data_IF_705836444047
#
_entry.id   IF_705836444047
#
_cell.length_a   1.000
_cell.length_b   1.000
_cell.length_c   1.000
_cell.angle_alpha   90.00
_cell.angle_beta   90.00
_cell.angle_gamma   90.00
#
_symmetry.space_group_name_H-M   'P 1'
#
loop_
_entity.id
_entity.type
_entity.pdbx_description
1 polymer ?
#
# COMPACT_ATOMS: atom_id res chain seq x y z
N UNK A 1 -21.43 -0.16 -32.15
CA UNK A 1 -20.57 -0.33 -30.61
C UNK A 1 -21.04 0.51 -29.98
N UNK A 2 -21.96 0.50 -29.12
CA UNK A 2 -22.67 1.10 -28.45
C UNK A 2 -22.44 1.77 -27.32
N UNK A 3 -22.56 3.08 -27.42
CA UNK A 3 -21.23 4.14 -25.99
C UNK A 3 -21.46 3.84 -24.71
N UNK A 4 -22.58 2.88 -24.26
CA UNK A 4 -22.46 2.38 -23.10
C UNK A 4 -21.44 1.21 -22.45
N UNK A 5 -21.01 0.64 -23.89
CA UNK A 5 -20.07 -0.03 -23.62
C UNK A 5 -18.46 0.84 -23.34
N UNK A 6 -17.94 1.90 -23.72
CA UNK A 6 -17.19 2.66 -23.60
C UNK A 6 -16.85 2.70 -22.26
N UNK A 7 -18.00 3.42 -21.71
CA UNK A 7 -18.41 4.01 -19.84
C UNK A 7 -17.28 2.89 -18.76
N UNK A 8 -18.40 1.51 -19.28
CA UNK A 8 -18.38 0.23 -18.20
C UNK A 8 -16.22 0.20 -18.22
N UNK A 9 -15.59 0.57 -19.67
CA UNK A 9 -14.54 0.16 -19.46
C UNK A 9 -13.73 0.91 -18.71
N UNK A 10 -13.99 2.58 -19.32
CA UNK A 10 -13.47 3.44 -18.29
C UNK A 10 -13.50 3.47 -17.05
N UNK A 11 -14.72 2.92 -16.35
CA UNK A 11 -15.28 2.63 -15.16
C UNK A 11 -13.88 1.94 -14.34
N UNK A 12 -13.89 0.26 -14.75
CA UNK A 12 -12.87 -0.29 -14.79
C UNK A 12 -11.43 -0.03 -14.43
N UNK A 13 -10.62 0.64 -15.46
CA UNK A 13 -9.61 0.91 -15.62
C UNK A 13 -9.30 1.79 -14.65
N UNK A 14 -10.28 2.83 -14.41
CA UNK A 14 -9.78 4.10 -13.49
C UNK A 14 -10.16 3.17 -11.81
N UNK A 15 -11.39 2.67 -11.47
CA UNK A 15 -10.89 1.45 -10.25
C UNK A 15 -9.88 0.76 -10.27
N UNK A 16 -10.01 0.20 -11.06
CA UNK A 16 -7.86 -0.85 -11.08
C UNK A 16 -6.64 0.18 -11.17
N UNK A 17 -6.45 1.35 -11.51
CA UNK A 17 -5.86 1.93 -11.25
C UNK A 17 -5.85 2.68 -9.89
N UNK A 18 -6.64 3.36 -9.21
CA UNK A 18 -6.53 3.62 -7.95
C UNK A 18 -6.87 2.25 -7.05
N UNK A 19 -7.31 0.88 -7.39
CA UNK A 19 -6.98 -0.21 -6.43
C UNK A 19 -5.11 -0.48 -6.78
N UNK A 20 -4.61 -0.43 -7.84
CA UNK A 20 -3.24 -0.79 -7.51
C UNK A 20 -2.10 0.33 -6.87
N UNK A 21 -2.95 1.74 -7.19
CA UNK A 21 -2.04 3.18 -6.13
C UNK A 21 -2.09 2.66 -4.63
N UNK A 22 -3.46 1.44 -3.99
CA UNK A 22 -4.02 1.84 -3.12
C UNK A 22 -3.28 0.55 -2.68
N UNK A 23 -3.12 -0.59 -3.25
CA UNK A 23 -2.83 -1.78 -3.31
C UNK A 23 -1.11 -1.40 -2.81
N UNK A 24 -0.41 -0.20 -3.58
CA UNK A 24 0.48 -0.33 -3.64
C UNK A 24 1.20 0.00 -2.32
N UNK A 25 0.51 1.09 -1.73
CA UNK A 25 0.45 1.61 -0.54
C UNK A 25 0.47 0.77 0.69
N UNK A 26 -0.69 -0.19 0.75
CA UNK A 26 -1.13 -1.79 1.66
C UNK A 26 -0.11 -2.62 1.77
N UNK A 27 0.77 -2.58 0.38
CA UNK A 27 2.08 -3.74 0.30
C UNK A 27 3.19 -3.20 0.83
N UNK A 28 3.63 -1.76 0.82
CA UNK A 28 4.88 -1.44 1.46
C UNK A 28 4.56 -1.05 3.11
N UNK A 29 3.24 -1.03 3.22
CA UNK A 29 3.23 -0.84 4.89
C UNK A 29 3.15 -2.65 5.47
N UNK A 30 2.50 -3.29 4.73
CA UNK A 30 3.08 -4.73 4.94
C UNK A 30 4.19 -5.05 5.09
N UNK A 31 4.79 -5.33 4.20
CA UNK A 31 6.31 -5.35 3.68
C UNK A 31 7.48 -4.64 4.73
N UNK A 32 6.80 -2.87 5.39
CA UNK A 32 7.79 -2.47 6.41
C UNK A 32 7.37 -3.46 7.71
N UNK A 33 6.11 -4.04 8.29
CA UNK A 33 5.60 -4.72 9.41
C UNK A 33 6.37 -6.07 9.41
N UNK A 34 6.31 -6.48 8.06
CA UNK A 34 6.93 -8.10 7.68
C UNK A 34 8.72 -7.91 8.06
N UNK A 35 9.20 -6.68 7.89
CA UNK A 35 10.44 -6.58 7.89
C UNK A 35 10.76 -6.63 9.53
N UNK A 36 9.87 -5.82 10.01
CA UNK A 36 10.52 -5.66 11.76
C UNK A 36 9.72 -6.86 12.15
N UNK A 37 8.58 -7.77 11.94
CA UNK A 37 8.62 -9.01 12.68
C UNK A 37 9.25 -10.16 12.17
N UNK A 38 10.04 -9.73 10.82
CA UNK A 38 11.39 -10.86 10.14
C UNK A 38 11.84 -11.52 11.39
N UNK A 39 12.10 -10.87 12.50
CA UNK A 39 13.32 -11.40 13.84
C UNK A 39 12.68 -11.98 14.43
N UNK A 40 11.16 -11.63 14.54
CA UNK A 40 10.22 -12.59 15.55
C UNK A 40 10.12 -13.95 14.56
N UNK A 41 10.16 -14.13 13.53
CA UNK A 41 10.20 -14.88 12.58
C UNK A 41 11.35 -15.79 12.25
N UNK A 42 12.91 -15.51 13.04
CA UNK A 42 13.91 -16.23 12.50
C UNK A 42 14.44 -16.06 11.50
N UNK A 43 13.91 -14.72 10.64
CA UNK A 43 15.11 -14.08 9.70
C UNK A 43 15.83 -13.15 9.97
N UNK A 44 16.88 -14.32 10.47
CA UNK A 44 17.95 -12.83 10.49
C UNK A 44 18.99 -11.90 9.75
N UNK A 45 18.60 -10.90 8.96
CA UNK A 45 19.16 -10.62 8.20
C UNK A 45 20.54 -9.98 9.04
N UNK A 46 22.07 -10.29 7.94
CA UNK A 46 23.59 -10.02 8.29
C UNK A 46 23.01 -7.89 8.02
N UNK A 47 21.95 -7.26 8.55
CA UNK A 47 21.67 -5.96 8.09
C UNK A 47 22.28 -5.10 9.88
N UNK A 48 22.65 -4.27 9.66
CA UNK A 48 22.91 -3.46 10.83
C UNK A 48 21.75 -3.21 11.63
N UNK A 49 21.44 -3.46 12.89
CA UNK A 49 19.97 -3.69 13.59
C UNK A 49 19.13 -2.00 13.67
N UNK A 50 20.08 -1.06 13.67
CA UNK A 50 19.65 0.53 13.86
C UNK A 50 18.76 0.81 12.16
N UNK A 51 19.51 0.42 11.57
CA UNK A 51 19.15 0.45 10.00
C UNK A 51 17.69 0.11 9.57
N UNK A 52 17.90 -1.55 10.21
CA UNK A 52 16.59 -2.62 9.71
C UNK A 52 15.30 -1.54 10.94
N UNK A 53 15.53 -1.12 12.40
CA UNK A 53 14.44 -0.53 13.12
C UNK A 53 14.16 0.57 12.23
N UNK A 54 15.22 1.42 11.84
CA UNK A 54 14.69 3.40 11.60
C UNK A 54 13.97 2.76 9.72
N UNK A 55 14.27 1.87 8.93
CA UNK A 55 13.60 1.58 7.75
C UNK A 55 12.43 0.92 7.86
N UNK A 56 12.00 0.14 8.85
CA UNK A 56 11.23 -0.46 9.28
C UNK A 56 10.25 0.27 9.66
N UNK A 57 9.78 1.47 10.57
CA UNK A 57 9.46 2.11 11.04
C UNK A 57 8.93 3.18 10.26
N UNK A 58 9.94 3.84 9.51
CA UNK A 58 9.66 4.44 8.32
C UNK A 58 8.94 4.27 7.27
N UNK A 59 9.05 2.66 6.67
CA UNK A 59 7.80 2.19 5.94
C UNK A 59 6.60 2.08 6.76
N UNK A 60 6.52 1.84 8.00
CA UNK A 60 4.95 1.66 8.60
C UNK A 60 4.74 2.96 8.69
N UNK A 61 5.55 4.15 9.06
CA UNK A 61 4.95 5.18 9.01
C UNK A 61 4.30 6.02 7.86
N UNK A 62 5.41 6.01 6.89
CA UNK A 62 4.84 6.43 5.51
C UNK A 62 4.06 5.51 4.90
N UNK A 63 4.25 4.48 4.72
CA UNK A 63 2.90 3.06 4.21
C UNK A 63 1.55 3.87 4.78
N UNK A 64 1.41 3.74 6.29
CA UNK A 64 0.04 4.10 7.25
C UNK A 64 -0.35 5.43 6.32
N UNK A 65 0.26 6.56 6.39
CA UNK A 65 -0.51 8.08 5.81
C UNK A 65 -0.57 8.05 4.47
N UNK A 66 0.05 6.95 3.47
CA UNK A 66 -0.22 6.41 1.93
C UNK A 66 -1.20 5.85 2.09
N UNK A 67 -2.09 5.04 2.83
CA UNK A 67 -3.10 4.79 3.00
C UNK A 67 -4.44 5.61 3.58
N UNK A 68 -4.17 6.13 4.73
CA UNK A 68 -5.07 7.00 5.61
C UNK A 68 -4.89 7.95 3.93
N UNK A 69 -4.15 8.86 3.54
CA UNK A 69 -4.59 9.93 2.64
C UNK A 69 -5.49 9.13 1.48
N UNK A 70 -5.29 7.93 1.26
CA UNK A 70 -6.07 6.75 0.42
C UNK A 70 -7.43 6.85 0.43
N UNK A 71 -7.68 5.95 1.80
CA UNK A 71 -9.06 6.28 2.53
C UNK A 71 -10.21 7.09 2.62
N UNK A 72 -9.41 8.44 2.84
CA UNK A 72 -9.97 9.78 2.51
C UNK A 72 -10.86 10.75 1.48
N UNK A 73 -9.75 9.57 0.20
CA UNK A 73 -10.60 9.62 -1.24
C UNK A 73 -11.80 9.10 -1.72
N UNK A 74 -12.37 7.71 -0.70
CA UNK A 74 -13.28 6.63 -1.27
C UNK A 74 -14.51 7.17 -0.57
N UNK A 75 -14.11 7.92 0.33
CA UNK A 75 -15.24 8.20 1.18
C UNK A 75 -16.03 9.47 0.87
N UNK A 76 -15.54 10.25 -0.21
CA UNK A 76 -16.53 11.12 -0.73
C UNK A 76 -16.87 10.84 -2.31
N UNK A 77 -17.35 9.79 -2.09
CA UNK A 77 -18.19 8.88 -3.10
C UNK A 77 -19.92 8.24 -2.49
N UNK A 78 -20.19 8.79 -1.92
CA UNK A 78 -21.51 8.90 -1.31
C UNK A 78 -22.37 9.95 -2.15
#
# INVERSE_FOLDING_TARGET
>A
MTPETQDNRRKQYSLMRSILDYGMGGLILLFGIFFLFSEKLGFYFDMEPFFKYFFGILCIVYGAWRIYRGYQKNYYSD
#
